data_IF_766560850297
#
_entry.id   IF_766560850297
#
_cell.length_a   1.000
_cell.length_b   1.000
_cell.length_c   1.000
_cell.angle_alpha   90.00
_cell.angle_beta   90.00
_cell.angle_gamma   90.00
#
_symmetry.space_group_name_H-M   'P 1'
#
loop_
_entity.id
_entity.type
_entity.pdbx_description
1 polymer ?
#
# COMPACT_ATOMS: atom_id res chain seq x y z
N UNK A 1 30.06 -18.30 -14.35
CA UNK A 1 30.88 -16.92 -13.83
C UNK A 1 30.36 -17.65 -12.37
N UNK A 2 31.40 -17.16 -11.36
CA UNK A 2 31.82 -18.16 -10.38
C UNK A 2 31.31 -17.53 -8.96
N UNK A 3 30.40 -18.17 -8.59
CA UNK A 3 30.00 -17.90 -6.97
C UNK A 3 30.74 -18.61 -5.81
N UNK A 4 31.77 -18.33 -5.81
CA UNK A 4 32.59 -18.86 -4.78
C UNK A 4 33.21 -17.55 -4.13
N UNK A 5 32.82 -18.44 -3.01
CA UNK A 5 34.27 -17.97 -1.55
C UNK A 5 34.44 -16.93 -0.71
N UNK A 6 32.99 -15.84 -0.28
CA UNK A 6 33.11 -15.13 0.91
C UNK A 6 32.67 -15.62 1.66
N UNK A 7 31.81 -16.58 2.20
CA UNK A 7 31.10 -17.06 3.36
C UNK A 7 31.94 -17.46 4.25
N UNK A 8 32.98 -18.08 4.52
CA UNK A 8 34.18 -19.30 5.55
C UNK A 8 34.88 -18.72 6.31
N UNK A 9 34.93 -17.40 6.33
CA UNK A 9 35.83 -17.08 7.25
C UNK A 9 35.53 -15.23 8.17
N UNK A 10 35.44 -15.17 9.36
CA UNK A 10 35.52 -13.98 9.48
C UNK A 10 34.33 -13.22 9.77
N UNK A 11 33.77 -12.55 10.82
CA UNK A 11 32.65 -11.52 11.19
C UNK A 11 31.65 -11.04 10.20
N UNK A 12 30.56 -12.29 9.69
CA UNK A 12 29.65 -11.89 8.47
C UNK A 12 28.86 -10.81 9.53
N UNK A 13 28.71 -9.73 8.93
CA UNK A 13 27.60 -8.64 9.44
C UNK A 13 26.83 -9.02 8.57
N UNK A 14 25.23 -9.09 9.40
CA UNK A 14 23.99 -9.25 8.89
C UNK A 14 23.95 -8.51 7.59
N UNK A 15 24.28 -6.85 7.94
CA UNK A 15 23.85 -6.48 6.57
C UNK A 15 24.81 -6.48 5.20
N UNK A 16 25.87 -7.32 5.32
CA UNK A 16 27.34 -7.70 4.12
C UNK A 16 26.06 -9.12 3.72
N UNK A 17 25.63 -9.80 4.31
CA UNK A 17 24.41 -10.77 3.88
C UNK A 17 23.69 -10.11 3.19
N UNK A 18 22.42 -9.35 4.03
CA UNK A 18 21.30 -8.70 3.42
C UNK A 18 21.98 -7.93 2.20
N UNK A 19 23.06 -7.05 1.91
CA UNK A 19 22.98 -6.30 0.65
C UNK A 19 24.12 -7.40 -0.53
N UNK A 20 24.27 -8.17 0.12
CA UNK A 20 24.23 -9.47 -1.16
C UNK A 20 22.80 -10.09 -1.57
N UNK A 21 22.30 -10.67 -0.52
CA UNK A 21 20.71 -11.34 -1.39
C UNK A 21 19.90 -10.71 -1.93
N UNK A 22 19.54 -8.78 -1.29
CA UNK A 22 18.68 -8.17 -1.88
C UNK A 22 18.86 -7.70 -3.64
N UNK A 23 17.86 -8.06 -3.87
CA UNK A 23 17.63 -7.85 -5.56
C UNK A 23 17.44 -5.98 -5.46
N UNK A 24 18.32 -5.20 -5.99
CA UNK A 24 18.65 -3.80 -6.01
C UNK A 24 16.99 -2.92 -6.81
N UNK A 25 16.35 -2.96 -6.29
CA UNK A 25 15.39 -2.36 -7.40
C UNK A 25 15.24 -0.88 -7.15
N UNK A 26 14.77 0.15 -8.52
CA UNK A 26 14.58 1.84 -7.87
C UNK A 26 13.90 1.95 -7.17
N UNK A 27 14.11 2.83 -6.44
CA UNK A 27 13.28 3.33 -5.28
C UNK A 27 11.89 4.34 -5.94
N UNK A 28 10.47 3.37 -5.55
CA UNK A 28 9.17 2.99 -6.16
C UNK A 28 9.10 5.07 -6.06
N UNK A 29 8.76 5.83 -6.53
CA UNK A 29 7.86 7.12 -6.65
C UNK A 29 6.87 7.10 -5.27
N UNK A 30 6.33 6.51 -4.40
CA UNK A 30 5.30 6.64 -3.56
C UNK A 30 6.40 6.11 -2.31
N UNK A 31 7.85 6.13 -2.52
CA UNK A 31 8.48 5.90 -1.15
C UNK A 31 8.33 7.15 -0.32
N UNK A 32 8.59 8.17 -0.82
CA UNK A 32 8.91 9.54 -0.26
C UNK A 32 7.22 9.94 0.59
N UNK A 33 6.51 9.63 0.51
CA UNK A 33 5.02 9.12 0.91
C UNK A 33 4.92 8.18 2.07
N UNK A 34 5.44 6.82 2.26
CA UNK A 34 4.96 6.09 3.16
C UNK A 34 6.17 6.53 3.87
N UNK A 35 7.26 7.25 3.23
CA UNK A 35 8.41 6.55 4.34
C UNK A 35 9.30 8.01 4.71
N UNK A 36 8.50 9.06 5.30
CA UNK A 36 9.19 10.05 5.63
C UNK A 36 9.80 10.19 7.04
N UNK A 37 10.48 11.13 7.42
CA UNK A 37 11.12 11.61 9.03
C UNK A 37 10.07 11.68 9.76
N UNK A 38 9.81 11.01 10.91
CA UNK A 38 8.33 11.70 11.89
C UNK A 38 7.11 10.96 11.50
N UNK A 39 7.21 10.06 10.49
CA UNK A 39 6.67 8.63 10.22
C UNK A 39 5.97 7.49 11.26
N UNK A 40 4.80 7.22 11.47
CA UNK A 40 4.54 6.52 12.52
C UNK A 40 4.25 4.86 11.89
N UNK A 41 5.73 4.07 12.14
CA UNK A 41 5.90 2.43 11.29
C UNK A 41 4.30 1.87 11.13
N UNK A 42 3.25 1.64 11.76
CA UNK A 42 2.15 1.24 11.64
C UNK A 42 1.06 1.83 10.47
N UNK A 43 1.25 3.24 10.43
CA UNK A 43 0.87 4.00 9.50
C UNK A 43 1.41 3.87 8.15
N UNK A 44 2.96 3.70 8.14
CA UNK A 44 3.78 3.39 6.93
C UNK A 44 2.98 2.02 6.25
N UNK A 45 2.90 1.22 7.14
CA UNK A 45 2.83 -0.21 6.67
C UNK A 45 0.87 -0.03 6.22
N UNK A 46 0.21 0.42 6.83
CA UNK A 46 -1.42 0.51 6.60
C UNK A 46 -1.01 1.73 4.97
N UNK A 47 -0.35 2.35 4.80
CA UNK A 47 -0.36 3.43 3.29
C UNK A 47 0.31 2.25 2.38
N UNK A 48 1.35 2.02 2.49
CA UNK A 48 1.93 0.80 1.89
C UNK A 48 0.96 -0.33 1.46
N UNK A 49 0.25 -1.06 2.04
CA UNK A 49 -0.66 -1.80 1.66
C UNK A 49 -1.99 -1.47 1.07
N UNK A 50 -2.15 -0.11 1.29
CA UNK A 50 -3.47 0.58 0.72
C UNK A 50 -2.84 1.06 -1.23
N UNK A 51 -2.07 1.58 -1.15
CA UNK A 51 -1.17 1.76 -2.56
C UNK A 51 -1.22 1.02 -3.21
N UNK A 52 -0.62 -0.58 -2.53
CA UNK A 52 -0.50 -2.23 -3.28
C UNK A 52 -1.62 -2.77 -3.29
N UNK A 53 -3.15 -2.27 -2.83
CA UNK A 53 -3.97 -2.84 -2.50
C UNK A 53 -4.23 -4.15 -2.34
N UNK A 54 -3.28 -3.97 -1.05
CA UNK A 54 -2.99 -5.05 -0.68
C UNK A 54 -3.64 -5.25 0.70
N UNK A 55 -3.96 -4.23 1.61
CA UNK A 55 -5.37 -4.09 2.41
C UNK A 55 -5.99 -5.35 2.73
N UNK A 56 -6.18 -6.20 4.34
CA UNK A 56 -7.07 -7.17 4.16
C UNK A 56 -8.26 -6.45 4.89
N UNK A 57 -9.47 -6.05 3.87
CA UNK A 57 -10.08 -6.04 3.94
C UNK A 57 -11.16 -7.01 2.98
N UNK A 58 -12.89 -7.40 4.08
CA UNK A 58 -13.77 -8.38 4.64
C UNK A 58 -14.06 -9.21 3.18
N UNK A 59 -14.04 -8.32 1.95
CA UNK A 59 -14.00 -8.46 0.70
C UNK A 59 -12.96 -9.50 0.36
N UNK A 60 -11.80 -9.38 0.40
CA UNK A 60 -10.84 -10.18 -0.14
C UNK A 60 -10.38 -10.77 0.93
N UNK A 61 -10.78 -10.82 1.80
CA UNK A 61 -10.43 -12.27 2.95
C UNK A 61 -11.22 -13.07 2.69
N UNK A 62 -12.57 -13.36 2.19
CA UNK A 62 -13.75 -13.78 1.55
C UNK A 62 -12.69 -14.67 0.26
N UNK A 63 -12.51 -13.92 -0.73
CA UNK A 63 -11.79 -14.20 -2.01
C UNK A 63 -10.77 -14.94 -1.51
N UNK A 64 -9.68 -15.39 -0.05
CA UNK A 64 -8.66 -15.69 0.15
C UNK A 64 -9.33 -17.00 0.81
N UNK A 65 -10.60 -17.69 0.79
CA UNK A 65 -11.45 -18.23 1.49
C UNK A 65 -11.64 -18.39 3.27
N UNK A 66 -11.16 -16.96 3.67
CA UNK A 66 -11.64 -16.77 4.75
C UNK A 66 -13.18 -17.22 5.14
N UNK A 67 -13.64 -17.82 6.37
CA UNK A 67 -15.64 -17.87 6.78
C UNK A 67 -15.61 -16.48 7.51
N UNK A 68 -15.96 -15.51 6.59
CA UNK A 68 -16.42 -14.17 7.10
C UNK A 68 -17.92 -14.48 6.99
N UNK A 69 -18.56 -13.88 8.11
CA UNK A 69 -20.14 -13.90 8.30
C UNK A 69 -20.79 -12.87 6.69
N UNK A 70 -20.52 -11.93 6.87
CA UNK A 70 -20.73 -10.93 5.46
C UNK A 70 -19.05 -9.87 4.92
N UNK A 71 -19.72 -9.77 4.02
CA UNK A 71 -18.55 -8.95 3.36
C UNK A 71 -18.70 -7.41 3.87
N UNK A 72 -19.64 -6.78 5.32
CA UNK A 72 -20.41 -5.13 5.06
C UNK A 72 -19.21 -4.99 5.84
N UNK A 73 -19.08 -3.96 5.74
CA UNK A 73 -17.95 -2.77 6.30
C UNK A 73 -18.47 -2.54 7.98
N UNK A 74 -17.75 -2.60 8.99
CA UNK A 74 -18.67 -3.00 10.22
C UNK A 74 -18.88 -1.31 10.65
N UNK A 75 -18.48 -0.28 10.03
CA UNK A 75 -18.55 1.38 10.91
C UNK A 75 -20.00 1.53 10.13
N UNK A 76 -20.61 1.74 8.85
CA UNK A 76 -21.61 1.65 8.07
C UNK A 76 -22.67 0.51 8.47
N UNK A 77 -22.38 -0.51 8.19
CA UNK A 77 -23.08 -2.38 8.12
C UNK A 77 -23.67 -2.09 6.40
N UNK A 78 -23.58 -1.25 5.57
CA UNK A 78 -24.85 -1.33 4.48
C UNK A 78 -24.06 -1.74 3.15
N UNK A 79 -22.78 -1.63 2.79
CA UNK A 79 -21.86 -1.50 1.85
C UNK A 79 -21.09 -2.51 1.95
N UNK A 80 -20.52 -2.99 0.98
CA UNK A 80 -19.22 -4.06 1.18
C UNK A 80 -17.76 -3.36 2.03
N UNK A 81 -17.01 -4.31 2.65
CA UNK A 81 -15.78 -3.41 2.42
C UNK A 81 -14.82 -4.11 1.71
N UNK A 82 -14.59 -3.04 0.42
CA UNK A 82 -13.53 -2.62 -0.47
C UNK A 82 -12.74 -1.46 0.11
N UNK A 83 -11.61 -1.50 -0.26
CA UNK A 83 -10.65 -0.62 -0.30
C UNK A 83 -11.18 1.13 0.12
N UNK A 84 -11.92 1.28 -1.42
CA UNK A 84 -12.51 2.45 -1.63
C UNK A 84 -13.89 2.92 -0.52
N UNK A 85 -14.52 1.74 -0.49
CA UNK A 85 -15.17 2.22 0.56
C UNK A 85 -14.74 2.43 2.04
N UNK A 86 -14.24 1.70 2.64
CA UNK A 86 -13.32 1.76 3.68
C UNK A 86 -12.47 3.45 3.81
N UNK A 87 -11.99 3.81 2.80
CA UNK A 87 -11.46 5.25 2.72
C UNK A 87 -12.07 6.48 2.36
N UNK A 88 -12.99 6.30 1.72
CA UNK A 88 -13.62 7.85 0.83
C UNK A 88 -14.92 7.05 0.31
N UNK A 89 -15.93 6.22 -0.19
CA UNK A 89 -16.95 5.63 -0.27
C UNK A 89 -18.32 5.68 0.44
N UNK A 90 -17.62 5.33 1.99
CA UNK A 90 -18.68 5.55 3.44
C UNK A 90 -19.15 6.78 3.71
N UNK A 91 -19.91 7.08 3.90
CA UNK A 91 -20.61 8.42 4.47
C UNK A 91 -19.85 8.89 5.57
N UNK A 92 -19.68 7.86 6.25
CA UNK A 92 -19.28 8.03 7.69
C UNK A 92 -17.55 8.92 7.50
N UNK A 93 -16.96 7.99 6.98
CA UNK A 93 -15.60 7.85 6.24
C UNK A 93 -15.08 9.41 5.44
N UNK A 94 -16.82 9.62 5.01
CA UNK A 94 -16.33 10.87 3.62
C UNK A 94 -16.62 11.92 4.50
N UNK A 95 -17.32 11.92 5.78
CA UNK A 95 -17.09 13.29 6.97
C UNK A 95 -16.81 13.28 7.35
N UNK A 96 -15.48 12.45 7.78
CA UNK A 96 -14.58 12.43 8.80
C UNK A 96 -13.23 12.85 8.01
N UNK A 97 -12.89 12.40 6.68
CA UNK A 97 -12.06 13.87 6.38
C UNK A 97 -12.50 14.84 5.82
N UNK A 98 -13.99 15.31 5.61
CA UNK A 98 -14.34 16.63 5.56
C UNK A 98 -13.94 17.70 6.96
N UNK A 99 -14.03 17.20 8.03
CA UNK A 99 -13.26 17.49 9.01
C UNK A 99 -11.84 17.68 8.87
N UNK A 100 -11.11 16.77 8.91
CA UNK A 100 -10.11 16.61 8.91
C UNK A 100 -9.35 17.49 7.83
N UNK A 101 -9.98 17.52 6.41
CA UNK A 101 -9.61 18.38 5.68
C UNK A 101 -9.77 20.12 5.83
N UNK A 102 -10.81 20.26 6.72
CA UNK A 102 -11.38 21.69 6.75
C UNK A 102 -10.28 22.11 8.29
N UNK A 103 -10.17 21.29 9.02
CA UNK A 103 -8.37 21.39 10.46
C UNK A 103 -6.99 21.79 9.60
N UNK A 104 -7.50 21.14 8.23
CA UNK A 104 -5.58 21.69 7.43
C UNK A 104 -5.79 22.65 6.77
N UNK A 105 -7.02 23.55 6.64
CA UNK A 105 -7.14 24.39 5.96
C UNK A 105 -7.35 24.25 3.66
N UNK A 106 -7.68 22.73 3.73
CA UNK A 106 -7.53 22.12 2.48
C UNK A 106 -8.94 22.18 2.05
N UNK A 107 -9.28 23.39 1.05
CA UNK A 107 -11.05 22.72 0.64
C UNK A 107 -10.77 21.87 -0.13
N UNK A 108 -11.90 21.01 -0.44
CA UNK A 108 -12.00 19.82 -0.89
C UNK A 108 -12.01 19.95 -2.88
N UNK A 109 -10.57 19.11 -2.70
CA UNK A 109 -10.76 18.26 -3.94
C UNK A 109 -10.92 16.74 -3.61
N UNK A 110 -11.35 16.16 -4.38
CA UNK A 110 -12.10 14.80 -4.00
C UNK A 110 -10.43 13.99 -3.54
N UNK A 111 -10.46 13.74 -1.97
CA UNK A 111 -9.25 13.02 -1.76
C UNK A 111 -8.71 11.64 -2.31
N UNK A 112 -10.03 11.29 -2.79
CA UNK A 112 -9.75 10.21 -3.97
C UNK A 112 -8.78 10.46 -4.84
N UNK A 113 -9.34 11.81 -5.76
CA UNK A 113 -8.81 12.17 -6.81
C UNK A 113 -7.35 12.72 -6.42
N UNK A 114 -7.22 13.30 -5.16
CA UNK A 114 -5.91 13.81 -5.01
C UNK A 114 -4.85 12.52 -4.83
N UNK A 115 -5.18 11.14 -3.90
CA UNK A 115 -4.45 10.06 -3.97
C UNK A 115 -4.44 9.75 -5.68
N UNK A 116 -5.56 9.66 -6.25
CA UNK A 116 -5.74 9.19 -7.66
C UNK A 116 -4.84 9.43 -8.68
N UNK A 117 -4.75 10.69 -8.71
CA UNK A 117 -3.47 11.82 -9.06
C UNK A 117 -2.54 11.75 -9.02
N UNK A 118 -2.06 11.14 -7.71
CA UNK A 118 -0.95 11.45 -6.88
C UNK A 118 -0.42 9.65 -7.77
N UNK A 119 -0.97 8.73 -7.45
CA UNK A 119 -1.00 7.55 -7.45
C UNK A 119 -1.09 7.11 -9.37
N UNK A 120 -1.96 7.90 -10.49
CA UNK A 120 -2.59 7.54 -11.97
C UNK A 120 -0.85 8.05 -12.53
N UNK A 121 -0.14 9.23 -12.02
CA UNK A 121 1.48 9.68 -12.40
C UNK A 121 2.73 8.69 -12.03
N UNK A 122 2.40 7.82 -11.46
CA UNK A 122 3.54 7.16 -10.75
C UNK A 122 3.55 5.38 -11.51
N UNK A 123 4.59 5.33 -12.28
CA UNK A 123 4.67 4.44 -13.32
C UNK A 123 5.48 3.34 -11.52
N UNK A 124 3.94 2.52 -11.76
CA UNK A 124 4.39 1.32 -10.55
C UNK A 124 5.76 0.10 -11.23
N UNK A 125 6.80 -0.10 -10.68
CA UNK A 125 7.68 -0.87 -11.36
C UNK A 125 7.25 -2.16 -11.74
N UNK A 126 7.49 -2.21 -13.26
CA UNK A 126 7.18 -2.87 -13.98
C UNK A 126 7.55 -4.37 -14.03
N UNK A 127 8.99 -4.27 -13.36
CA UNK A 127 9.92 -5.24 -12.97
C UNK A 127 9.93 -5.84 -11.80
N UNK A 128 9.61 -5.73 -10.95
CA UNK A 128 8.95 -6.20 -9.24
C UNK A 128 7.92 -6.79 -9.46
N UNK A 129 8.14 -8.20 -8.86
CA UNK A 129 6.86 -9.31 -8.88
C UNK A 129 5.84 -8.75 -7.75
N UNK A 130 6.32 -8.19 -6.93
CA UNK A 130 5.25 -7.92 -5.95
C UNK A 130 3.89 -7.03 -6.41
N UNK A 131 4.34 -6.35 -7.78
CA UNK A 131 3.43 -5.25 -8.67
C UNK A 131 2.27 -5.83 -9.72
N UNK A 132 2.65 -7.46 -9.52
CA UNK A 132 2.24 -8.28 -10.77
C UNK A 132 0.87 -7.94 -10.64
N UNK A 133 0.00 -7.96 -9.39
CA UNK A 133 -1.24 -7.59 -9.36
C UNK A 133 -1.84 -6.57 -9.85
N UNK A 134 -1.32 -5.39 -9.70
CA UNK A 134 -1.47 -4.35 -9.97
C UNK A 134 -1.01 -3.93 -11.17
N UNK A 135 -0.51 -4.86 -12.60
CA UNK A 135 -0.51 -4.20 -13.44
C UNK A 135 -1.49 -4.82 -14.40
N UNK A 136 -1.58 -6.31 -14.09
CA UNK A 136 -2.76 -6.69 -14.39
C UNK A 136 -4.36 -6.15 -13.95
N UNK A 137 -4.22 -5.49 -12.80
CA UNK A 137 -5.92 -5.07 -12.44
C UNK A 137 -5.92 -3.70 -13.01
N UNK A 138 -5.06 -3.01 -13.14
CA UNK A 138 -5.27 -1.65 -13.74
C UNK A 138 -4.94 -1.69 -15.49
N UNK A 139 -4.75 -2.84 -16.24
CA UNK A 139 -4.55 -2.93 -17.11
C UNK A 139 -3.35 -2.19 -17.82
N UNK A 140 -2.22 -1.97 -17.20
CA UNK A 140 -1.04 -1.59 -17.82
C UNK A 140 -0.16 -2.98 -18.03
N UNK A 141 -0.54 -3.00 -19.08
CA UNK A 141 0.78 -4.22 -20.05
C UNK A 141 2.17 -3.49 -20.13
#
# INVERSE_FOLDING_TARGET
MSMNNIYYGSDLKTGQIWEGLRVKVLKVPWHSLVWFPGSIPKHNIIVRMTILNRLPARVRLLKMGLRIENDKYVLCGAEAEIMNHLFFDCGFTRELWGDILTLCGVTRRDIKEVIQIRLKGWAISRVDPRNDSLCVKWGIS
#
